data_IF_442396327248
#
_entry.id   IF_442396327248
#
_cell.length_a   1.000
_cell.length_b   1.000
_cell.length_c   1.000
_cell.angle_alpha   90.00
_cell.angle_beta   90.00
_cell.angle_gamma   90.00
#
_symmetry.space_group_name_H-M   'P 1'
#
loop_
_entity.id
_entity.type
_entity.pdbx_description
1 polymer ?
#
# COMPACT_ATOMS: atom_id res chain seq x y z
N UNK A 1 33.95 18.47 -15.48
CA UNK A 1 33.74 17.83 -16.26
C UNK A 1 32.21 17.43 -16.51
N UNK A 2 31.32 18.28 -17.19
CA UNK A 2 29.83 17.71 -17.04
C UNK A 2 30.28 17.20 -18.03
N UNK A 3 29.32 16.13 -17.89
CA UNK A 3 29.28 14.94 -19.34
C UNK A 3 27.22 14.90 -19.36
N UNK A 4 26.96 15.29 -20.57
CA UNK A 4 25.56 15.33 -20.92
C UNK A 4 24.65 14.43 -20.75
N UNK A 5 23.44 14.22 -20.44
CA UNK A 5 22.12 13.40 -20.30
C UNK A 5 22.12 13.67 -22.16
N UNK A 6 21.93 12.79 -22.87
CA UNK A 6 21.22 12.81 -24.11
C UNK A 6 19.80 12.48 -24.26
N UNK A 7 18.86 13.25 -23.84
CA UNK A 7 17.25 12.43 -24.30
C UNK A 7 17.35 12.48 -25.60
N UNK A 8 17.12 11.00 -26.25
CA UNK A 8 16.53 10.70 -27.00
C UNK A 8 15.57 10.98 -27.30
N UNK A 9 15.06 12.03 -28.47
CA UNK A 9 14.35 12.35 -28.88
C UNK A 9 13.50 11.74 -30.59
N UNK A 10 12.65 10.80 -29.91
CA UNK A 10 11.95 9.80 -31.27
C UNK A 10 11.33 10.33 -32.27
N UNK A 11 11.71 11.03 -33.47
CA UNK A 11 10.70 11.58 -34.38
C UNK A 11 10.32 10.57 -35.26
N UNK A 12 8.60 10.80 -35.56
CA UNK A 12 7.72 10.20 -36.40
C UNK A 12 8.28 8.99 -37.31
N UNK A 13 7.82 7.97 -37.47
CA UNK A 13 7.39 7.74 -38.43
C UNK A 13 6.24 6.87 -38.15
N UNK A 14 5.36 7.27 -39.45
CA UNK A 14 4.39 7.13 -39.96
C UNK A 14 4.10 5.49 -40.02
N UNK A 15 2.48 4.81 -39.75
CA UNK A 15 2.05 3.41 -40.11
C UNK A 15 1.70 2.79 -39.45
N UNK A 16 0.95 2.76 -38.98
CA UNK A 16 -0.13 1.08 -38.34
C UNK A 16 -1.53 1.89 -36.94
N UNK A 17 -2.86 2.28 -37.56
CA UNK A 17 -3.59 2.63 -37.57
C UNK A 17 -4.35 1.21 -37.55
N UNK A 18 -5.02 0.19 -36.13
CA UNK A 18 -5.67 -0.44 -36.05
C UNK A 18 -5.08 -1.11 -34.71
N UNK A 19 -6.33 -1.41 -33.76
CA UNK A 19 -6.24 -1.86 -32.52
C UNK A 19 -5.45 -0.92 -31.05
N UNK A 20 -5.53 -0.16 -31.23
CA UNK A 20 -5.69 0.93 -29.76
C UNK A 20 -6.91 0.82 -28.53
N UNK A 21 -7.27 -0.11 -29.06
CA UNK A 21 -9.01 0.29 -28.53
C UNK A 21 -9.05 -0.76 -27.43
N UNK A 22 -8.22 -1.48 -26.81
CA UNK A 22 -8.37 -3.02 -26.13
C UNK A 22 -7.65 -2.94 -24.71
N UNK A 23 -7.09 -2.54 -24.78
CA UNK A 23 -5.79 -2.23 -23.49
C UNK A 23 -6.44 -0.74 -22.39
N UNK A 24 -7.83 -1.19 -21.72
CA UNK A 24 -8.42 -0.56 -20.97
C UNK A 24 -7.82 -1.07 -19.90
N UNK A 25 -7.14 -0.88 -19.35
CA UNK A 25 -6.96 -1.09 -17.77
C UNK A 25 -7.92 -1.37 -16.79
N UNK A 26 -7.67 -2.62 -16.30
CA UNK A 26 -8.24 -3.39 -15.16
C UNK A 26 -8.15 -2.55 -13.99
N UNK A 27 -8.68 -1.15 -14.06
CA UNK A 27 -8.64 -0.33 -13.41
C UNK A 27 -9.69 -1.20 -11.98
N UNK A 28 -9.31 -1.69 -10.52
CA UNK A 28 -10.27 -2.40 -9.64
C UNK A 28 -11.68 -1.89 -9.91
N UNK A 29 -12.45 -2.61 -10.27
CA UNK A 29 -13.88 -2.12 -9.89
C UNK A 29 -14.49 -1.95 -8.71
N UNK A 30 -15.23 -0.83 -9.07
CA UNK A 30 -15.90 -0.66 -7.71
C UNK A 30 -16.80 -1.25 -7.45
N UNK A 31 -16.83 -2.50 -6.41
CA UNK A 31 -17.63 -2.92 -5.88
C UNK A 31 -18.12 -2.29 -4.99
N UNK A 32 -19.50 -1.86 -5.04
CA UNK A 32 -20.13 -1.18 -4.05
C UNK A 32 -20.92 -2.29 -3.11
N UNK A 33 -19.92 -2.62 -2.33
CA UNK A 33 -20.00 -3.77 -1.02
C UNK A 33 -21.05 -2.77 -0.07
N UNK A 34 -22.34 -3.05 0.16
CA UNK A 34 -22.79 -2.43 1.57
C UNK A 34 -22.69 -3.20 2.76
N UNK A 35 -20.84 -3.18 3.21
CA UNK A 35 -20.75 -3.90 4.21
C UNK A 35 -21.40 -3.20 5.26
N UNK A 36 -22.19 -3.34 6.25
CA UNK A 36 -23.14 -2.65 6.98
C UNK A 36 -22.31 -2.94 8.52
N UNK A 37 -21.26 -1.67 8.77
CA UNK A 37 -20.73 -1.66 9.32
C UNK A 37 -21.50 -2.15 10.87
N UNK A 38 -21.07 -2.95 11.65
CA UNK A 38 -21.68 -3.19 13.12
C UNK A 38 -20.63 -2.00 14.06
N UNK A 39 -21.27 -0.60 14.32
CA UNK A 39 -21.15 0.12 14.72
C UNK A 39 -20.57 -0.98 16.27
N UNK A 40 -19.04 -0.92 16.63
CA UNK A 40 -18.60 -1.62 18.06
C UNK A 40 -18.62 -0.62 18.74
N UNK A 41 -19.52 -0.93 19.84
CA UNK A 41 -20.06 0.46 20.72
C UNK A 41 -18.34 0.78 21.61
N UNK A 42 -18.44 1.86 21.23
CA UNK A 42 -16.86 2.32 22.19
C UNK A 42 -17.26 2.57 23.53
N UNK A 43 -16.32 1.27 24.28
CA UNK A 43 -16.93 1.41 26.02
C UNK A 43 -15.29 1.67 26.47
N UNK A 44 -15.83 3.40 27.05
CA UNK A 44 -15.22 4.07 28.11
C UNK A 44 -15.29 3.62 28.81
N UNK A 45 -13.63 3.92 29.77
CA UNK A 45 -13.74 3.79 31.13
C UNK A 45 -14.32 4.68 32.10
N UNK A 46 -14.75 4.39 33.52
CA UNK A 46 -14.91 5.07 34.37
C UNK A 46 -14.64 5.19 35.79
N UNK A 47 -13.77 5.76 36.34
CA UNK A 47 -13.27 5.55 37.80
C UNK A 47 -13.98 6.13 38.70
N UNK A 48 -14.51 5.54 40.10
CA UNK A 48 -15.03 6.32 41.28
C UNK A 48 -13.68 6.98 41.93
N UNK A 49 -14.30 8.62 42.04
CA UNK A 49 -13.45 9.27 43.01
C UNK A 49 -13.48 9.04 44.37
N UNK A 50 -14.32 7.90 44.76
CA UNK A 50 -14.57 7.82 46.89
C UNK A 50 -13.61 6.48 46.87
N UNK A 51 -13.79 5.65 45.54
CA UNK A 51 -12.87 4.13 46.22
C UNK A 51 -12.00 3.87 44.94
N UNK A 52 -12.23 4.30 44.01
CA UNK A 52 -11.06 4.25 43.09
C UNK A 52 -11.64 2.93 42.12
N UNK A 53 -12.99 2.68 42.32
CA UNK A 53 -13.81 1.22 41.42
C UNK A 53 -13.21 1.69 39.55
N UNK A 54 -13.27 0.90 39.14
CA UNK A 54 -12.85 0.98 37.83
C UNK A 54 -14.28 0.37 36.52
N UNK A 55 -15.02 0.86 35.96
CA UNK A 55 -16.06 0.31 35.16
C UNK A 55 -15.62 0.86 33.65
N UNK A 56 -16.28 -0.49 33.29
CA UNK A 56 -16.06 -0.28 31.58
C UNK A 56 -17.40 -0.40 31.14
N UNK A 57 -18.05 0.89 30.52
CA UNK A 57 -19.53 1.08 29.91
C UNK A 57 -19.26 2.33 28.77
N UNK A 58 -20.45 2.45 28.16
CA UNK A 58 -21.37 3.52 27.18
C UNK A 58 -21.53 4.98 28.55
N UNK A 59 -21.41 4.22 29.31
CA UNK A 59 -21.77 6.20 30.58
C UNK A 59 -21.31 5.40 31.72
N UNK A 60 -21.66 5.86 32.52
CA UNK A 60 -21.41 5.53 34.15
C UNK A 60 -22.57 5.18 34.81
N UNK A 61 -22.49 4.30 35.60
CA UNK A 61 -22.93 3.29 36.39
C UNK A 61 -23.85 4.13 37.46
N UNK A 62 -25.27 3.68 37.99
CA UNK A 62 -25.57 4.92 38.34
C UNK A 62 -25.51 5.18 39.71
N UNK A 63 -24.77 3.64 40.57
CA UNK A 63 -24.37 3.58 41.49
C UNK A 63 -23.33 2.55 41.29
N UNK A 64 -21.97 2.91 42.44
CA UNK A 64 -21.13 2.13 42.51
C UNK A 64 -21.02 0.95 42.92
N UNK A 65 -20.89 -0.18 42.59
CA UNK A 65 -21.16 -1.40 43.33
C UNK A 65 -20.23 -2.07 44.32
N UNK A 66 -18.99 -0.90 44.72
CA UNK A 66 -18.68 -0.91 45.86
C UNK A 66 -18.78 -0.31 46.84
N UNK A 67 -18.89 1.17 47.31
CA UNK A 67 -18.89 2.17 47.68
C UNK A 67 -20.22 2.71 47.98
N UNK A 68 -21.05 2.44 46.82
CA UNK A 68 -22.59 3.28 46.79
C UNK A 68 -22.21 4.54 46.55
N UNK A 69 -21.47 4.86 45.96
CA UNK A 69 -21.25 6.20 44.78
C UNK A 69 -22.22 6.95 43.98
N UNK A 70 -22.62 7.65 43.96
CA UNK A 70 -23.95 7.73 43.02
C UNK A 70 -23.19 7.90 42.13
N UNK A 71 -23.63 7.78 40.30
CA UNK A 71 -23.17 8.11 39.00
C UNK A 71 -21.66 9.40 38.93
N UNK A 72 -22.33 10.42 39.75
CA UNK A 72 -21.70 11.66 39.65
C UNK A 72 -20.18 11.80 40.32
N UNK A 73 -20.02 10.77 40.94
CA UNK A 73 -18.88 10.24 41.37
C UNK A 73 -17.63 9.70 40.84
N UNK A 74 -18.55 9.23 39.02
CA UNK A 74 -17.26 8.26 38.19
C UNK A 74 -16.86 9.53 37.91
N UNK A 75 -15.44 9.45 37.35
CA UNK A 75 -15.13 10.31 36.44
C UNK A 75 -14.68 9.67 34.82
N UNK A 76 -14.98 10.41 33.87
CA UNK A 76 -14.53 9.49 32.80
C UNK A 76 -12.92 9.69 32.90
N UNK A 77 -12.29 8.46 32.71
CA UNK A 77 -10.49 8.56 32.16
C UNK A 77 -10.51 8.64 30.26
N UNK A 78 -10.43 9.76 30.06
CA UNK A 78 -9.92 10.20 28.75
C UNK A 78 -8.19 9.33 28.75
N UNK A 79 -8.55 8.69 27.68
CA UNK A 79 -6.98 8.26 27.40
C UNK A 79 -6.27 9.52 26.85
N UNK A 80 -5.60 9.82 27.37
CA UNK A 80 -4.74 10.51 26.91
C UNK A 80 -3.59 9.86 25.54
N UNK A 81 -4.10 9.97 24.48
CA UNK A 81 -3.37 9.62 23.37
C UNK A 81 -1.91 10.06 23.70
N UNK A 82 -0.33 9.49 23.54
CA UNK A 82 0.37 9.94 24.04
C UNK A 82 0.80 10.38 22.44
N UNK A 83 0.99 11.97 22.48
CA UNK A 83 0.71 12.62 21.23
C UNK A 83 2.80 12.83 20.67
N UNK A 84 3.19 11.92 19.72
CA UNK A 84 4.38 12.33 19.96
C UNK A 84 4.56 13.90 18.97
N UNK A 85 5.45 14.48 19.46
CA UNK A 85 6.36 15.76 19.01
C UNK A 85 6.35 15.71 17.41
N UNK A 86 6.52 15.05 16.38
CA UNK A 86 6.75 15.11 15.27
C UNK A 86 6.03 13.66 14.76
N UNK A 87 4.95 13.63 14.09
CA UNK A 87 4.20 12.52 13.71
C UNK A 87 3.99 12.60 12.00
N UNK A 88 4.78 11.80 11.03
CA UNK A 88 4.48 11.78 10.24
C UNK A 88 2.97 11.67 9.67
N UNK A 89 2.99 12.37 8.65
CA UNK A 89 1.43 12.03 7.83
C UNK A 89 1.69 11.42 6.48
N UNK A 90 0.65 10.73 6.17
CA UNK A 90 0.61 10.55 4.83
C UNK A 90 -0.33 11.78 4.15
N UNK A 91 -0.25 12.19 2.86
CA UNK A 91 -0.87 12.89 1.74
C UNK A 91 -0.12 14.31 2.05
N UNK A 92 0.63 14.94 2.99
CA UNK A 92 1.24 16.40 2.59
C UNK A 92 1.03 16.87 1.58
N UNK A 93 1.24 16.68 0.74
CA UNK A 93 1.31 16.93 -0.91
C UNK A 93 -0.27 17.20 -1.08
N UNK A 94 -0.75 16.24 -0.42
CA UNK A 94 -2.34 16.59 -0.98
C UNK A 94 -3.07 18.45 -0.88
N UNK A 95 -3.47 18.57 -2.36
CA UNK A 95 -4.36 20.45 -2.64
C UNK A 95 -3.02 20.82 -2.61
N UNK A 96 -1.96 20.58 -3.07
CA UNK A 96 -0.67 21.35 -3.54
C UNK A 96 -0.74 21.87 -4.99
N UNK A 97 0.13 22.40 -5.61
CA UNK A 97 0.30 22.98 -6.76
C UNK A 97 0.56 21.74 -7.43
N UNK A 98 -0.12 21.70 -8.60
CA UNK A 98 -0.76 20.72 -9.67
C UNK A 98 0.79 19.88 -10.43
N UNK A 99 1.85 21.26 -10.32
CA UNK A 99 3.52 21.20 -10.61
C UNK A 99 3.90 20.39 -9.97
N UNK A 100 4.05 20.72 -8.47
CA UNK A 100 4.67 19.82 -7.31
C UNK A 100 4.39 18.61 -7.35
N UNK A 101 2.65 18.07 -7.61
CA UNK A 101 2.18 16.67 -7.38
C UNK A 101 2.37 15.98 -8.72
N UNK A 102 2.42 16.76 -9.76
CA UNK A 102 3.29 15.68 -11.11
C UNK A 102 4.19 15.38 -10.86
N UNK A 103 5.27 16.25 -10.42
CA UNK A 103 6.66 16.34 -10.45
C UNK A 103 7.01 15.01 -9.38
N UNK A 104 6.16 15.23 -7.88
CA UNK A 104 6.10 13.78 -7.08
C UNK A 104 6.30 12.46 -7.51
N UNK A 105 5.04 12.63 -8.39
CA UNK A 105 4.62 11.39 -9.18
C UNK A 105 5.13 10.92 -10.24
N UNK A 106 5.60 11.99 -10.89
CA UNK A 106 6.86 11.27 -12.08
C UNK A 106 8.19 11.15 -11.34
N UNK A 107 8.64 11.33 -10.35
CA UNK A 107 9.67 10.60 -9.36
C UNK A 107 9.22 9.47 -9.35
N UNK A 108 8.36 9.08 -8.30
CA UNK A 108 7.69 7.43 -7.72
C UNK A 108 7.69 6.67 -9.03
N UNK A 109 7.31 7.30 -10.18
CA UNK A 109 7.44 6.15 -11.33
C UNK A 109 8.68 6.17 -11.80
N UNK A 110 9.11 6.58 -12.20
CA UNK A 110 11.29 6.70 -11.91
C UNK A 110 11.28 5.92 -11.14
N UNK A 111 11.54 5.96 -9.47
CA UNK A 111 11.79 5.18 -8.23
C UNK A 111 11.50 3.99 -9.14
N UNK A 112 9.92 3.43 -8.84
CA UNK A 112 9.69 2.30 -8.97
C UNK A 112 10.63 1.37 -10.00
N UNK A 113 10.80 2.01 -11.07
CA UNK A 113 11.16 1.48 -12.75
C UNK A 113 12.88 1.04 -12.22
N UNK A 114 13.61 2.05 -11.80
CA UNK A 114 14.34 1.73 -11.66
C UNK A 114 15.34 0.74 -10.34
N UNK A 115 14.21 0.34 -9.22
CA UNK A 115 14.24 -0.75 -8.29
C UNK A 115 14.59 -2.32 -9.84
N UNK A 116 13.33 -2.46 -10.43
CA UNK A 116 13.23 -3.41 -11.18
C UNK A 116 14.55 -3.67 -12.16
N UNK A 117 15.12 -2.36 -12.72
CA UNK A 117 16.14 -2.37 -13.65
C UNK A 117 17.20 -2.67 -13.00
N UNK A 118 17.97 -1.87 -11.74
CA UNK A 118 18.89 -1.95 -11.04
C UNK A 118 18.93 -3.95 -10.59
N UNK A 119 17.72 -4.21 -10.31
CA UNK A 119 17.83 -5.77 -9.88
C UNK A 119 18.39 -6.41 -11.20
N UNK A 120 17.76 -6.00 -12.20
CA UNK A 120 17.81 -6.77 -13.52
C UNK A 120 19.63 -6.71 -13.85
N UNK A 121 19.98 -5.39 -13.64
CA UNK A 121 21.71 -5.58 -13.95
C UNK A 121 22.30 -5.89 -12.78
N UNK A 122 21.81 -6.54 -11.51
CA UNK A 122 22.35 -7.37 -10.49
C UNK A 122 22.92 -8.48 -11.04
N UNK A 123 21.49 -9.23 -11.65
CA UNK A 123 21.73 -10.49 -12.01
C UNK A 123 22.49 -10.47 -13.31
N UNK A 124 22.60 -9.90 -14.42
CA UNK A 124 23.81 -9.66 -15.21
C UNK A 124 25.01 -9.60 -14.59
N UNK A 125 25.33 -8.83 -14.13
CA UNK A 125 26.53 -8.97 -13.24
C UNK A 125 26.96 -9.94 -12.66
N UNK A 126 25.93 -10.48 -11.63
CA UNK A 126 26.29 -12.05 -11.03
C UNK A 126 26.72 -13.10 -12.19
N UNK A 127 25.75 -12.98 -13.18
CA UNK A 127 26.00 -13.90 -14.06
C UNK A 127 27.62 -13.48 -15.00
N UNK A 128 28.40 -12.59 -15.04
CA UNK A 128 29.15 -12.54 -15.31
C UNK A 128 30.32 -12.43 -14.37
N UNK A 129 30.66 -13.02 -13.42
CA UNK A 129 31.44 -12.84 -12.40
C UNK A 129 31.61 -11.75 -11.92
N UNK A 130 30.80 -10.77 -11.79
CA UNK A 130 31.22 -9.26 -11.23
C UNK A 130 30.64 -9.16 -9.96
N UNK A 131 30.74 -9.67 -8.72
CA UNK A 131 29.66 -10.34 -7.86
C UNK A 131 29.72 -8.59 -6.74
N UNK A 132 30.70 -8.15 -6.62
CA UNK A 132 30.64 -6.76 -6.32
C UNK A 132 29.85 -5.58 -7.06
N UNK A 133 30.08 -5.61 -8.20
CA UNK A 133 28.73 -4.71 -8.95
C UNK A 133 27.37 -5.35 -8.82
N UNK A 134 27.57 -6.25 -8.83
CA UNK A 134 26.08 -7.36 -8.40
C UNK A 134 25.76 -6.98 -7.08
N UNK A 135 25.83 -6.63 -6.08
CA UNK A 135 25.85 -6.08 -4.48
C UNK A 135 25.89 -5.15 -4.65
N UNK A 136 26.40 -4.24 -5.53
CA UNK A 136 26.18 -2.83 -5.20
C UNK A 136 25.18 -2.10 -6.32
N UNK A 137 24.15 -2.61 -7.08
CA UNK A 137 22.90 -2.75 -8.00
C UNK A 137 21.83 -3.16 -6.98
N UNK A 138 22.09 -4.13 -6.58
CA UNK A 138 20.80 -4.56 -5.13
C UNK A 138 20.93 -3.74 -4.01
N UNK A 139 21.90 -2.99 -3.79
CA UNK A 139 22.17 -2.13 -2.34
C UNK A 139 21.06 -0.88 -3.47
N UNK A 140 21.47 -0.51 -4.01
CA UNK A 140 20.82 1.13 -5.17
C UNK A 140 18.91 1.06 -5.05
N UNK A 141 19.04 -0.48 -5.62
CA UNK A 141 17.47 -0.90 -6.24
C UNK A 141 17.13 -0.44 -4.19
N UNK A 142 17.68 -1.43 -3.25
CA UNK A 142 16.78 -0.75 -2.44
C UNK A 142 16.50 0.82 -1.83
N UNK A 143 17.58 1.22 -2.10
CA UNK A 143 17.46 2.79 -1.72
C UNK A 143 16.53 3.40 -2.71
N UNK A 144 16.35 2.83 -3.77
CA UNK A 144 15.53 3.48 -4.75
C UNK A 144 13.95 3.22 -4.13
N UNK A 145 14.12 1.98 -3.69
CA UNK A 145 12.08 1.30 -3.13
C UNK A 145 12.36 2.92 -1.92
N UNK A 146 13.35 2.73 -1.26
CA UNK A 146 12.77 3.85 -0.68
C UNK A 146 12.70 5.32 -0.48
N UNK A 147 13.10 5.65 -1.73
CA UNK A 147 13.01 6.63 -2.45
C UNK A 147 11.32 6.73 -2.74
N UNK A 148 10.84 5.80 -3.37
CA UNK A 148 9.56 5.87 -3.84
C UNK A 148 8.49 5.43 -2.80
N UNK A 149 8.63 4.98 -1.93
CA UNK A 149 7.83 4.93 -0.45
C UNK A 149 8.05 6.42 -0.13
N UNK A 150 9.04 7.00 0.38
CA UNK A 150 8.37 8.62 0.46
C UNK A 150 7.97 9.21 -0.22
N UNK A 151 8.50 9.26 -1.16
CA UNK A 151 7.28 9.68 -2.81
C UNK A 151 5.80 9.47 -2.47
N UNK A 152 5.51 8.25 -2.18
CA UNK A 152 4.48 8.10 -2.29
C UNK A 152 3.51 8.43 -0.88
N UNK A 153 4.17 8.44 0.41
CA UNK A 153 4.07 8.88 1.92
C UNK A 153 3.49 10.37 1.39
N UNK A 154 4.25 11.08 0.41
CA UNK A 154 4.27 12.39 0.27
C UNK A 154 2.78 12.68 -0.56
N UNK A 155 2.43 11.82 -1.39
CA UNK A 155 1.50 12.10 -2.60
C UNK A 155 0.14 11.42 -1.79
N UNK A 156 0.02 10.54 -1.21
CA UNK A 156 -1.21 9.90 0.14
C UNK A 156 -1.97 9.84 -1.05
N UNK A 157 -3.06 9.94 -1.06
CA UNK A 157 -4.58 9.66 -2.33
C UNK A 157 -4.22 10.49 -3.33
N UNK A 158 -3.24 11.25 -3.65
CA UNK A 158 -3.18 11.89 -4.81
C UNK A 158 -2.04 11.07 -5.89
N UNK A 159 -1.32 10.10 -5.12
CA UNK A 159 -0.79 8.78 -5.92
C UNK A 159 -1.83 8.17 -6.42
N UNK A 160 -2.97 7.59 -5.08
CA UNK A 160 -3.57 6.21 -5.60
C UNK A 160 -5.24 6.27 -4.48
N UNK A 161 -6.09 6.71 -4.81
CA UNK A 161 -7.32 7.03 -3.80
C UNK A 161 -7.77 6.03 -3.15
N UNK A 162 -7.19 4.45 -3.02
CA UNK A 162 -7.47 3.25 -2.58
C UNK A 162 -6.55 3.06 -0.99
N UNK A 163 -5.51 4.24 -1.40
CA UNK A 163 -3.99 4.06 -0.79
C UNK A 163 -4.61 4.87 0.43
N UNK A 164 -4.95 4.79 1.15
CA UNK A 164 -5.00 5.33 2.89
C UNK A 164 -4.16 5.31 4.26
N UNK A 165 -4.73 6.31 5.16
CA UNK A 165 -3.32 6.55 6.33
C UNK A 165 -4.12 5.15 7.09
N UNK A 166 -4.68 4.40 6.97
CA UNK A 166 -5.08 3.37 7.96
C UNK A 166 -4.56 1.90 7.51
N UNK A 167 -3.86 0.99 8.23
CA UNK A 167 -3.59 -0.23 8.24
C UNK A 167 -4.47 -1.16 7.43
N UNK A 168 -5.68 -0.96 8.28
CA UNK A 168 -6.87 -1.52 7.68
C UNK A 168 -7.31 -1.40 6.46
N UNK A 169 -7.62 -0.30 6.12
CA UNK A 169 -7.98 -0.22 5.16
C UNK A 169 -7.20 -0.92 3.61
N UNK A 170 -5.94 -0.36 3.39
CA UNK A 170 -4.63 -1.00 3.20
C UNK A 170 -4.66 -2.19 2.98
N UNK A 171 -4.94 -2.99 3.86
CA UNK A 171 -4.95 -4.29 3.55
C UNK A 171 -6.07 -5.21 3.31
N UNK A 172 -7.53 -4.45 3.47
CA UNK A 172 -8.74 -4.68 2.44
C UNK A 172 -8.50 -4.55 0.94
N UNK A 173 -8.43 -3.18 0.75
CA UNK A 173 -7.96 -2.77 -0.34
C UNK A 173 -6.95 -4.01 -1.21
N UNK A 174 -5.83 -3.88 -0.64
CA UNK A 174 -4.55 -4.87 -1.38
C UNK A 174 -5.12 -5.87 -1.54
N UNK A 175 -6.30 -6.78 -0.46
CA UNK A 175 -6.65 -8.31 -0.92
C UNK A 175 -7.19 -8.49 -2.40
N UNK A 176 -7.95 -7.50 -2.72
CA UNK A 176 -8.38 -7.41 -3.88
C UNK A 176 -8.13 -7.34 -5.36
N UNK A 177 -6.71 -6.29 -5.02
CA UNK A 177 -5.29 -5.95 -6.15
C UNK A 177 -4.99 -7.38 -5.95
N UNK A 178 -4.44 -8.18 -5.03
CA UNK A 178 -3.55 -9.41 -5.52
C UNK A 178 -4.16 -10.34 -6.09
N UNK A 179 -6.03 -10.38 -5.79
CA UNK A 179 -6.74 -11.35 -6.39
C UNK A 179 -6.58 -10.95 -8.07
N UNK A 180 -6.81 -9.46 -8.14
CA UNK A 180 -7.05 -9.19 -9.78
C UNK A 180 -5.67 -9.22 -10.75
N UNK A 181 -4.36 -9.35 -9.46
CA UNK A 181 -3.30 -9.36 -10.05
C UNK A 181 -3.23 -10.54 -10.63
N UNK A 182 -2.96 -12.16 -9.14
CA UNK A 182 -3.40 -13.11 -9.85
C UNK A 182 -3.94 -14.26 -11.14
N UNK A 183 -4.99 -13.02 -11.16
CA UNK A 183 -6.11 -13.28 -12.50
C UNK A 183 -5.14 -13.04 -13.56
N UNK A 184 -5.24 -11.59 -13.57
CA UNK A 184 -4.06 -11.03 -14.52
C UNK A 184 -2.90 -11.57 -15.48
N UNK A 185 -1.84 -12.47 -14.38
CA UNK A 185 -1.01 -13.26 -14.51
C UNK A 185 -1.42 -14.50 -14.94
N UNK A 186 -2.19 -14.86 -14.27
CA UNK A 186 -2.59 -16.44 -15.11
C UNK A 186 -2.90 -16.33 -16.33
N UNK A 187 -3.34 -15.56 -16.66
CA UNK A 187 -4.03 -15.02 -18.09
C UNK A 187 -3.11 -14.82 -18.72
N UNK A 188 -1.97 -13.86 -18.79
CA UNK A 188 -0.82 -13.55 -19.41
C UNK A 188 0.19 -15.07 -19.61
N UNK A 189 0.36 -16.35 -18.48
CA UNK A 189 0.89 -17.01 -18.33
C UNK A 189 0.50 -17.95 -19.46
N UNK A 190 -1.22 -18.14 -19.48
CA UNK A 190 -1.71 -18.99 -20.94
C UNK A 190 -1.53 -18.63 -22.27
N UNK A 191 -1.61 -17.24 -22.22
CA UNK A 191 -1.28 -16.52 -23.24
C UNK A 191 0.48 -16.89 -24.32
N UNK A 192 1.13 -16.72 -23.09
CA UNK A 192 2.51 -17.39 -23.04
C UNK A 192 2.16 -18.95 -23.55
N UNK A 193 2.41 -19.39 -23.07
CA UNK A 193 1.55 -21.13 -23.38
C UNK A 193 1.15 -21.20 -24.99
N UNK A 194 -0.06 -20.90 -25.31
CA UNK A 194 -0.57 -20.46 -26.22
C UNK A 194 0.11 -20.15 -27.64
N UNK A 195 1.40 -19.48 -27.19
CA UNK A 195 2.17 -18.94 -28.19
C UNK A 195 4.05 -19.75 -28.30
N UNK A 196 3.66 -20.99 -27.37
CA UNK A 196 5.19 -21.64 -27.37
C UNK A 196 6.20 -21.34 -26.56
N UNK A 197 5.96 -20.02 -26.13
CA UNK A 197 6.26 -19.11 -24.85
C UNK A 197 6.57 -19.73 -23.44
N UNK A 198 7.60 -20.82 -23.42
CA UNK A 198 7.45 -21.62 -22.33
C UNK A 198 8.02 -21.18 -21.23
N UNK A 199 9.39 -20.26 -21.42
CA UNK A 199 10.25 -20.23 -20.32
C UNK A 199 9.22 -18.52 -19.61
N UNK A 200 8.55 -18.06 -20.62
CA UNK A 200 8.00 -16.41 -19.90
C UNK A 200 6.32 -17.34 -19.48
N UNK A 201 6.09 -18.36 -19.87
CA UNK A 201 4.70 -19.06 -19.50
C UNK A 201 5.02 -19.53 -17.88
N UNK A 202 6.60 -20.12 -17.51
CA UNK A 202 6.86 -20.63 -15.95
C UNK A 202 6.87 -19.60 -15.48
N UNK A 203 7.93 -18.55 -15.79
CA UNK A 203 8.16 -17.30 -14.93
C UNK A 203 6.80 -16.66 -14.53
N UNK A 204 6.29 -16.39 -15.44
CA UNK A 204 4.70 -15.76 -15.18
C UNK A 204 3.77 -16.27 -14.06
N UNK A 205 3.58 -17.44 -14.43
CA UNK A 205 2.75 -18.39 -13.66
C UNK A 205 3.20 -18.71 -12.34
N UNK A 206 4.33 -18.85 -11.88
CA UNK A 206 5.41 -18.65 -10.53
C UNK A 206 4.59 -17.11 -9.64
N UNK A 207 5.01 -15.80 -10.50
CA UNK A 207 4.59 -14.95 -10.29
C UNK A 207 3.24 -14.81 -9.90
N UNK A 208 1.87 -15.76 -10.69
CA UNK A 208 0.82 -15.61 -10.25
C UNK A 208 0.36 -16.06 -8.92
N UNK A 209 1.38 -17.11 -8.40
CA UNK A 209 1.45 -17.93 -7.16
C UNK A 209 1.41 -17.32 -6.33
N UNK A 210 2.51 -16.18 -6.25
CA UNK A 210 3.20 -15.07 -5.42
C UNK A 210 1.88 -14.76 -4.87
N UNK A 211 0.97 -13.51 -5.89
CA UNK A 211 0.29 -13.03 -6.04
C UNK A 211 -0.80 -13.52 -5.16
N UNK A 212 -1.83 -14.74 -5.24
CA UNK A 212 -2.55 -15.43 -4.56
C UNK A 212 -1.55 -15.74 -2.81
N UNK A 213 -0.53 -15.63 -2.91
CA UNK A 213 -0.04 -16.29 -1.75
C UNK A 213 0.06 -14.85 -0.68
N UNK A 214 0.26 -13.67 -1.47
CA UNK A 214 0.35 -12.23 -0.86
C UNK A 214 -1.12 -11.75 -0.56
N UNK A 215 -2.33 -11.67 -1.48
CA UNK A 215 -3.64 -11.65 -0.78
C UNK A 215 -4.08 -12.73 0.27
N UNK A 216 -3.83 -13.80 0.18
CA UNK A 216 -4.27 -14.69 1.30
C UNK A 216 -3.68 -14.45 2.63
N UNK A 217 -2.36 -13.87 2.63
CA UNK A 217 -1.41 -13.55 3.37
C UNK A 217 -2.23 -12.00 4.05
N UNK A 218 -2.90 -11.63 3.55
CA UNK A 218 -2.85 -9.69 3.31
C UNK A 218 -4.62 -10.36 3.76
N UNK A 219 -5.30 -10.84 3.68
CA UNK A 219 -6.68 -11.42 4.01
C UNK A 219 -6.87 -11.88 5.74
N UNK A 220 -5.49 -12.99 5.65
CA UNK A 220 -5.29 -13.81 6.74
C UNK A 220 -5.02 -12.86 8.06
N UNK A 221 -3.70 -11.62 7.66
CA UNK A 221 -3.59 -10.44 8.75
C UNK A 221 -5.16 -9.45 8.96
N UNK A 222 -5.90 -9.29 7.73
CA UNK A 222 -7.15 -8.12 8.31
C UNK A 222 -8.07 -8.83 8.96
N UNK A 223 -7.97 -10.37 8.93
CA UNK A 223 -8.98 -11.07 9.81
C UNK A 223 -8.78 -11.21 11.22
N UNK A 224 -7.29 -11.17 11.48
CA UNK A 224 -6.37 -11.35 12.70
C UNK A 224 -6.70 -10.12 13.35
N UNK A 225 -6.52 -9.11 12.98
CA UNK A 225 -6.58 -7.78 13.56
C UNK A 225 -7.49 -7.19 14.02
N UNK A 226 -8.28 -7.31 12.51
CA UNK A 226 -9.42 -6.16 12.34
C UNK A 226 -10.99 -6.96 12.21
N UNK A 227 -10.79 -8.16 12.60
CA UNK A 227 -12.11 -8.99 12.14
C UNK A 227 -12.64 -9.44 13.33
#
# INVERSE_FOLDING_TARGET
MYTNVVYFNHSKGKAAKNNADKAKTLVCGKVKNDIKIRRTKIMSKFVCSVCGYVYEGEAAPKECPICHAPAEKFNKVEETAITWADEHKVGVAEGLDEEVVAGLRENFNGECSEVGMYLCMARVAHREGYPEIGLYWEKAAYEEAEHAAKFAEMLGEDLEPNMKATTKDNLAWRVDCEFGATAGKTDLAKCAKKNNLDAIHDTVHEMARDEARHGKAFEGLLKRYFG
#
